data_IF_041242296021
#
_entry.id   IF_041242296021
#
_cell.length_a   1.000
_cell.length_b   1.000
_cell.length_c   1.000
_cell.angle_alpha   90.00
_cell.angle_beta   90.00
_cell.angle_gamma   90.00
#
_symmetry.space_group_name_H-M   'P 1'
#
loop_
_entity.id
_entity.type
_entity.pdbx_description
1 polymer ?
#
# COMPACT_ATOMS: atom_id res chain seq x y z
N UNK A 1 13.44 16.60 -10.18
CA UNK A 1 12.99 15.85 -11.29
C UNK A 1 11.22 15.89 -11.20
N UNK A 2 11.26 16.03 -12.03
CA UNK A 2 9.29 16.23 -12.28
C UNK A 2 9.31 15.04 -12.20
N UNK A 3 8.34 14.79 -11.00
CA UNK A 3 8.03 12.84 -10.67
C UNK A 3 6.63 12.74 -12.23
N UNK A 4 6.96 11.50 -12.87
CA UNK A 4 6.38 11.47 -14.10
C UNK A 4 4.84 10.95 -13.30
N UNK A 5 3.55 11.78 -13.53
CA UNK A 5 2.76 11.23 -13.54
C UNK A 5 1.74 9.58 -13.93
N UNK A 6 1.64 8.58 -13.20
CA UNK A 6 0.40 8.17 -14.13
C UNK A 6 -0.49 8.03 -14.39
N UNK A 7 -1.17 7.85 -15.86
CA UNK A 7 -2.24 8.16 -16.30
C UNK A 7 -3.89 6.88 -15.66
N UNK A 8 -4.67 7.67 -15.22
CA UNK A 8 -6.05 6.64 -15.17
C UNK A 8 -6.17 5.38 -15.68
N UNK A 9 -6.20 4.45 -15.56
CA UNK A 9 -6.25 3.06 -15.78
C UNK A 9 -4.88 1.77 -15.79
N UNK A 10 -3.48 2.83 -15.76
CA UNK A 10 -2.17 2.62 -15.75
C UNK A 10 -1.93 1.81 -14.56
N UNK A 11 -1.12 0.41 -14.47
CA UNK A 11 -0.96 -0.24 -13.82
C UNK A 11 0.48 0.13 -13.05
N UNK A 12 0.20 0.63 -11.54
CA UNK A 12 1.20 0.96 -10.61
C UNK A 12 1.24 0.17 -9.26
N UNK A 13 2.57 -0.75 -9.38
CA UNK A 13 3.28 -1.28 -8.51
C UNK A 13 3.47 -0.74 -6.86
N UNK A 14 2.27 -0.58 -5.89
CA UNK A 14 2.64 -0.20 -4.66
C UNK A 14 3.37 -1.18 -3.69
N UNK A 15 4.15 -0.64 -2.91
CA UNK A 15 5.46 -1.40 -2.68
C UNK A 15 5.24 -1.07 -1.25
N UNK A 16 5.36 -1.95 -0.13
CA UNK A 16 5.36 -1.46 1.13
C UNK A 16 7.33 -1.56 1.57
N UNK A 17 8.02 -0.75 2.38
CA UNK A 17 9.01 -0.51 2.34
C UNK A 17 9.37 -1.09 3.87
N UNK A 18 9.72 -2.20 4.68
CA UNK A 18 10.42 -1.41 6.01
C UNK A 18 11.90 -2.25 5.98
N UNK A 19 12.70 -1.73 7.10
CA UNK A 19 13.91 -1.64 7.27
C UNK A 19 15.00 -1.23 5.67
N UNK A 20 14.04 -0.26 4.62
CA UNK A 20 14.88 0.11 3.63
C UNK A 20 14.94 -1.32 2.48
N UNK A 21 13.99 -2.36 2.85
CA UNK A 21 13.53 -3.36 2.06
C UNK A 21 12.58 -3.84 1.83
N UNK A 22 12.05 -3.94 0.14
CA UNK A 22 10.69 -4.10 0.04
C UNK A 22 9.67 -5.29 0.97
N UNK A 23 8.85 -5.11 1.41
CA UNK A 23 8.23 -5.94 2.81
C UNK A 23 7.45 -7.14 1.76
N UNK A 24 6.64 -6.49 1.02
CA UNK A 24 5.68 -6.93 -0.17
C UNK A 24 5.69 -5.87 -1.21
N UNK A 25 4.78 -6.46 -2.07
CA UNK A 25 4.33 -5.65 -2.82
C UNK A 25 2.92 -5.92 -3.49
N UNK A 26 1.91 -4.74 -4.30
CA UNK A 26 1.02 -5.27 -4.98
C UNK A 26 0.49 -4.67 -6.34
N UNK A 27 0.11 -5.20 -7.38
CA UNK A 27 -0.50 -4.29 -8.44
C UNK A 27 -1.78 -3.89 -8.29
N UNK A 28 -1.43 -2.47 -8.76
CA UNK A 28 -2.85 -1.41 -8.18
C UNK A 28 -3.44 -0.91 -9.99
N UNK A 29 -4.02 -0.22 -9.97
CA UNK A 29 -4.76 0.79 -11.13
C UNK A 29 -4.99 1.94 -10.78
N UNK A 30 -3.99 2.72 -11.54
CA UNK A 30 -4.15 4.59 -11.28
C UNK A 30 -5.71 4.61 -11.25
N UNK A 31 -6.43 5.43 -10.82
CA UNK A 31 -7.75 5.63 -10.26
C UNK A 31 -7.13 7.36 -10.97
N UNK A 32 -6.34 8.16 -10.21
CA UNK A 32 -6.43 9.31 -10.33
C UNK A 32 -4.54 9.85 -9.39
N UNK A 33 -3.94 10.39 -10.17
CA UNK A 33 -3.13 11.05 -9.61
C UNK A 33 -2.66 12.09 -10.08
N UNK A 34 -2.95 13.03 -9.09
CA UNK A 34 -2.97 14.93 -9.16
C UNK A 34 -1.65 15.21 -7.80
N UNK A 35 -1.11 16.47 -8.02
CA UNK A 35 -0.48 17.30 -6.95
C UNK A 35 -1.07 17.17 -5.71
N UNK A 36 -2.27 16.38 -5.49
CA UNK A 36 -2.86 16.68 -3.96
C UNK A 36 -3.27 15.41 -3.51
N UNK A 37 -3.43 14.47 -4.89
CA UNK A 37 -4.31 12.86 -4.63
C UNK A 37 -3.35 11.80 -5.58
N UNK A 38 -2.93 10.90 -4.83
CA UNK A 38 -3.10 9.61 -5.91
C UNK A 38 -3.91 8.39 -5.05
N UNK A 39 -5.04 8.27 -6.16
CA UNK A 39 -6.08 7.57 -5.42
C UNK A 39 -5.56 6.02 -6.37
N UNK A 40 -5.15 5.06 -5.95
CA UNK A 40 -5.11 3.63 -6.52
C UNK A 40 -6.47 2.96 -6.16
N UNK A 41 -7.10 1.99 -7.10
CA UNK A 41 -7.68 0.34 -6.95
C UNK A 41 -6.89 -0.58 -7.05
N UNK A 42 -7.14 -1.59 -5.81
CA UNK A 42 -6.68 -2.75 -5.75
C UNK A 42 -7.61 -3.56 -5.77
N UNK A 43 -7.78 -4.09 -7.28
CA UNK A 43 -8.93 -5.62 -7.31
C UNK A 43 -8.95 -6.35 -6.56
N UNK A 44 -10.45 -7.35 -6.60
CA UNK A 44 -10.17 -8.47 -5.80
C UNK A 44 -9.35 -9.56 -6.63
N UNK A 45 -8.53 -10.45 -5.70
CA UNK A 45 -7.55 -11.14 -5.97
C UNK A 45 -6.67 -10.86 -6.49
N UNK A 46 -6.22 -9.68 -6.99
CA UNK A 46 -4.61 -8.83 -7.36
C UNK A 46 -3.61 -9.81 -6.25
N UNK A 47 -2.54 -10.41 -6.97
CA UNK A 47 -1.38 -11.41 -6.55
C UNK A 47 -0.57 -10.52 -5.85
N UNK A 48 -0.38 -10.71 -4.13
CA UNK A 48 0.66 -9.93 -3.47
C UNK A 48 1.92 -11.00 -3.66
N UNK A 49 2.90 -9.71 -3.68
CA UNK A 49 3.97 -10.28 -3.72
C UNK A 49 5.24 -10.51 -2.58
N UNK A 50 5.67 -11.72 -2.04
CA UNK A 50 6.62 -11.42 -0.96
C UNK A 50 7.70 -11.69 -1.38
N UNK A 51 8.80 -11.20 -1.13
CA UNK A 51 10.45 -11.53 -0.98
C UNK A 51 10.64 -13.21 -0.30
N UNK A 52 11.14 -13.24 -0.83
CA UNK A 52 11.94 -15.15 -0.57
C UNK A 52 12.67 -14.90 0.87
N UNK A 53 13.46 -13.60 1.34
CA UNK A 53 14.27 -13.29 2.20
C UNK A 53 14.49 -12.21 2.30
N UNK A 54 14.44 -11.39 3.37
CA UNK A 54 14.38 -9.69 3.48
C UNK A 54 14.96 -10.08 5.37
N UNK A 55 15.08 -8.76 6.22
CA UNK A 55 15.59 -8.36 7.32
C UNK A 55 13.85 -8.18 7.87
N UNK A 56 13.01 -7.77 6.75
CA UNK A 56 12.11 -7.87 8.02
C UNK A 56 11.36 -9.23 8.50
N UNK A 57 11.94 -10.26 8.00
CA UNK A 57 11.37 -11.57 8.91
C UNK A 57 11.97 -12.05 10.00
N UNK A 58 12.68 -10.59 10.46
CA UNK A 58 13.11 -10.31 11.70
C UNK A 58 12.54 -9.85 12.87
N UNK A 59 11.78 -9.00 12.17
CA UNK A 59 10.60 -7.92 12.86
C UNK A 59 9.90 -8.07 13.53
N UNK A 60 9.48 -7.33 14.73
CA UNK A 60 8.83 -8.04 15.90
C UNK A 60 7.84 -6.57 16.26
N UNK A 61 6.96 -6.16 16.70
CA UNK A 61 6.00 -5.08 16.73
C UNK A 61 6.48 -4.81 18.52
N UNK A 62 6.72 -3.84 18.85
CA UNK A 62 6.95 -3.25 19.91
C UNK A 62 5.67 -3.45 20.90
N UNK A 63 6.46 -4.58 22.03
CA UNK A 63 5.25 -5.48 22.96
C UNK A 63 4.42 -4.14 24.14
N UNK A 64 4.91 -3.09 24.10
CA UNK A 64 4.22 -1.59 24.46
C UNK A 64 2.78 -1.57 23.71
N UNK A 65 2.94 -1.19 22.30
CA UNK A 65 1.70 -1.08 21.54
C UNK A 65 0.41 -1.28 21.67
N UNK A 66 -0.27 -0.83 21.91
CA UNK A 66 -1.74 -1.12 22.14
C UNK A 66 -2.39 -1.34 20.99
N UNK A 67 -3.57 -2.55 21.15
CA UNK A 67 -3.93 -2.89 20.32
C UNK A 67 -4.87 -1.90 19.69
N UNK A 68 -5.06 -1.52 18.40
CA UNK A 68 -6.20 -0.75 17.81
C UNK A 68 -7.40 -1.02 17.58
N UNK A 69 -8.72 -0.20 18.21
CA UNK A 69 -9.79 -0.62 17.62
C UNK A 69 -10.38 0.22 16.14
N UNK A 70 -10.81 -0.95 15.76
CA UNK A 70 -11.72 0.07 14.51
C UNK A 70 -12.72 1.27 14.52
N UNK A 71 -12.43 2.31 14.39
CA UNK A 71 -13.50 3.46 14.71
C UNK A 71 -14.70 3.15 14.03
N UNK A 72 -15.72 3.98 14.78
CA UNK A 72 -17.12 3.45 14.06
C UNK A 72 -17.00 3.53 12.86
N UNK A 73 -18.12 3.08 11.89
CA UNK A 73 -18.58 4.20 10.45
C UNK A 73 -16.93 3.89 9.38
N UNK A 74 -15.98 3.08 9.74
CA UNK A 74 -15.37 2.52 8.69
C UNK A 74 -15.99 1.80 7.26
N UNK A 75 -16.98 1.33 7.43
CA UNK A 75 -17.69 0.54 6.33
C UNK A 75 -18.29 1.45 5.32
N UNK A 76 -18.21 3.30 5.71
CA UNK A 76 -18.81 3.99 5.16
C UNK A 76 -18.27 4.74 4.03
N UNK A 77 -18.09 4.53 2.78
CA UNK A 77 -18.12 5.07 1.34
C UNK A 77 -18.32 6.27 1.73
N UNK A 78 -17.63 7.43 1.85
CA UNK A 78 -17.99 8.79 1.58
C UNK A 78 -18.48 9.05 0.09
N UNK A 79 -19.24 8.87 -0.23
CA UNK A 79 -19.52 9.77 -1.68
C UNK A 79 -19.61 11.25 -1.96
#
# INVERSE_FOLDING_TARGET
MTAQRFAPGDLVVRREVLLGEVWFAVPTICVEDTPELLALYLPPGAEFGFPEVGDWAAWTPDPSWPVPRLPAGWETVAC
#
